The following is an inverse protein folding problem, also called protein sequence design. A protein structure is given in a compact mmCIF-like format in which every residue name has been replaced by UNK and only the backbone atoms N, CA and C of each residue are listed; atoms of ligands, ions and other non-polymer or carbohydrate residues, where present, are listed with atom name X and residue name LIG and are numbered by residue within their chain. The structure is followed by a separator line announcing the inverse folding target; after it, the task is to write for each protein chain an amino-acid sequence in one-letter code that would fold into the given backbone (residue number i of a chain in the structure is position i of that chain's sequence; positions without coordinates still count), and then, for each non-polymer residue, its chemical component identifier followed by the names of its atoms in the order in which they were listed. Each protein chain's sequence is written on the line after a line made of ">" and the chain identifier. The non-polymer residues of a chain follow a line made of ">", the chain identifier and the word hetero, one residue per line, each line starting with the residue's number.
data_IF_877760465184
#
_entry.id   IF_877760465184
#
_cell.length_a   1.000
_cell.length_b   1.000
_cell.length_c   1.000
_cell.angle_alpha   90.00
_cell.angle_beta   90.00
_cell.angle_gamma   90.00
#
_symmetry.space_group_name_H-M   'P 1'
#
loop_
_entity.id
_entity.type
_entity.pdbx_description
1 polymer ?
#
# COMPACT_ATOMS: atom_id res chain seq x y z
N UNK A 1 -13.53 -20.63 30.91
CA UNK A 1 -13.31 -19.93 28.89
C UNK A 1 -13.88 -20.71 28.56
N UNK A 2 -15.33 -20.71 28.27
CA UNK A 2 -15.96 -21.10 26.72
C UNK A 2 -15.40 -20.25 25.32
N UNK A 3 -14.22 -21.98 25.26
CA UNK A 3 -14.18 -22.01 23.46
C UNK A 3 -14.74 -22.40 22.76
N UNK A 4 -15.25 -22.10 22.03
CA UNK A 4 -16.20 -23.23 20.32
C UNK A 4 -15.37 -23.20 19.73
N UNK A 5 -15.61 -24.05 18.77
CA UNK A 5 -14.75 -24.89 17.68
C UNK A 5 -15.75 -24.90 16.92
N UNK A 6 -15.06 -24.18 15.46
CA UNK A 6 -15.81 -25.19 14.64
C UNK A 6 -17.42 -24.31 14.26
N UNK A 7 -17.17 -22.50 13.98
CA UNK A 7 -18.19 -21.77 13.91
C UNK A 7 -18.61 -22.05 12.30
N UNK A 8 -19.62 -21.95 12.30
CA UNK A 8 -21.04 -22.02 10.72
C UNK A 8 -20.85 -21.02 10.55
N UNK A 9 -21.01 -20.38 8.99
CA UNK A 9 -20.95 -18.93 8.68
C UNK A 9 -21.93 -18.16 9.12
N UNK A 10 -23.15 -18.77 9.36
CA UNK A 10 -24.09 -17.83 9.90
C UNK A 10 -23.15 -16.93 11.35
N UNK A 11 -22.86 -17.96 12.30
CA UNK A 11 -22.31 -17.69 13.44
C UNK A 11 -21.24 -16.72 13.08
N UNK A 12 -20.51 -16.81 11.89
CA UNK A 12 -19.21 -15.80 12.07
C UNK A 12 -20.00 -14.33 11.51
N UNK A 13 -21.08 -14.17 10.31
CA UNK A 13 -21.61 -13.31 10.30
C UNK A 13 -21.95 -12.57 11.00
N UNK A 14 -23.06 -13.49 12.34
CA UNK A 14 -23.24 -12.93 13.53
C UNK A 14 -21.86 -12.34 14.53
N UNK A 15 -20.88 -12.41 13.76
CA UNK A 15 -19.86 -12.27 14.49
C UNK A 15 -19.11 -10.86 14.24
N UNK A 16 -18.84 -10.71 12.86
CA UNK A 16 -18.59 -9.46 11.78
C UNK A 16 -19.75 -8.29 11.90
N UNK A 17 -21.07 -8.99 11.58
CA UNK A 17 -22.03 -7.84 11.34
C UNK A 17 -23.12 -7.87 12.99
N UNK A 18 -22.96 -6.71 13.58
CA UNK A 18 -24.00 -6.71 14.74
C UNK A 18 -25.48 -5.99 14.23
N UNK A 19 -26.55 -6.63 15.10
CA UNK A 19 -27.50 -6.80 14.69
C UNK A 19 -28.41 -6.70 13.50
N UNK A 20 -29.34 -6.81 12.43
CA UNK A 20 -30.11 -6.88 11.43
C UNK A 20 -29.12 -7.27 10.10
N UNK A 21 -29.07 -8.34 9.58
CA UNK A 21 -28.18 -8.73 8.93
C UNK A 21 -29.11 -7.80 7.27
N UNK A 22 -28.78 -7.92 6.68
CA UNK A 22 -28.88 -7.13 4.93
C UNK A 22 -28.81 -8.12 4.44
N UNK A 23 -29.48 -8.63 3.05
CA UNK A 23 -29.99 -9.59 1.86
C UNK A 23 -30.35 -8.63 0.63
N UNK A 24 -30.02 -9.31 -0.45
CA UNK A 24 -30.72 -8.93 -1.32
C UNK A 24 -31.99 -9.22 -1.64
N UNK A 25 -32.79 -8.43 -2.44
CA UNK A 25 -33.97 -9.18 -2.71
C UNK A 25 -34.13 -10.08 -4.05
N UNK A 26 -35.23 -11.29 -3.62
CA UNK A 26 -35.03 -12.55 -4.72
C UNK A 26 -35.37 -11.27 -6.18
N UNK A 27 -35.85 -10.18 -6.58
CA UNK A 27 -35.47 -9.93 -7.89
C UNK A 27 -34.19 -9.22 -8.01
N UNK A 28 -33.22 -9.17 -7.08
CA UNK A 28 -32.27 -8.71 -7.75
C UNK A 28 -31.15 -10.37 -8.26
N UNK A 29 -31.20 -10.97 -7.12
CA UNK A 29 -30.92 -12.52 -7.61
C UNK A 29 -31.04 -12.84 -8.61
N UNK A 30 -33.19 -12.98 -9.00
CA UNK A 30 -33.45 -13.57 -10.19
C UNK A 30 -33.09 -12.55 -11.18
N UNK A 31 -32.67 -10.98 -11.69
CA UNK A 31 -32.29 -10.66 -12.49
C UNK A 31 -30.80 -10.83 -12.94
N UNK A 32 -29.86 -10.93 -12.01
CA UNK A 32 -28.34 -11.71 -11.78
C UNK A 32 -28.76 -13.16 -12.96
N UNK A 33 -29.68 -14.12 -12.11
CA UNK A 33 -29.84 -15.76 -12.66
C UNK A 33 -30.02 -15.56 -14.47
N UNK A 34 -31.40 -14.58 -14.46
CA UNK A 34 -31.65 -13.97 -15.83
C UNK A 34 -30.87 -13.81 -16.94
N UNK A 35 -29.62 -12.74 -16.40
CA UNK A 35 -28.40 -12.15 -17.36
C UNK A 35 -27.48 -13.34 -17.49
N UNK A 36 -27.14 -13.93 -16.68
CA UNK A 36 -25.98 -15.05 -17.10
C UNK A 36 -27.05 -16.33 -17.14
N UNK A 37 -27.97 -16.69 -16.79
CA UNK A 37 -28.77 -18.02 -17.93
C UNK A 37 -28.19 -18.84 -17.18
N UNK A 38 -28.19 -19.04 -15.71
CA UNK A 38 -28.72 -19.88 -15.11
C UNK A 38 -28.86 -19.69 -13.64
N UNK A 39 -29.30 -20.61 -12.87
CA UNK A 39 -29.88 -20.28 -11.44
C UNK A 39 -28.22 -20.22 -10.43
N UNK A 40 -28.65 -20.21 -9.64
CA UNK A 40 -27.65 -20.16 -8.52
C UNK A 40 -27.89 -21.56 -7.47
N UNK A 41 -26.67 -21.72 -7.34
CA UNK A 41 -27.22 -22.88 -5.79
C UNK A 41 -27.53 -22.32 -4.81
N UNK A 42 -28.32 -23.26 -4.37
CA UNK A 42 -29.29 -22.67 -3.27
C UNK A 42 -28.79 -22.47 -2.41
N UNK A 43 -27.42 -23.10 -1.91
CA UNK A 43 -26.92 -22.50 -0.63
C UNK A 43 -26.32 -21.17 -0.53
N UNK A 44 -26.02 -20.74 -2.30
CA UNK A 44 -25.15 -19.25 -2.14
C UNK A 44 -26.30 -18.66 -2.45
N UNK A 45 -27.90 -18.56 -3.06
CA UNK A 45 -28.78 -17.98 -3.18
C UNK A 45 -28.95 -17.47 -1.65
N UNK A 46 -29.47 -18.92 -0.73
CA UNK A 46 -29.51 -18.30 0.69
C UNK A 46 -28.74 -17.38 1.25
N UNK A 47 -27.58 -17.79 1.18
CA UNK A 47 -26.56 -16.59 1.78
C UNK A 47 -26.52 -15.31 1.39
N UNK A 48 -26.86 -14.39 -0.33
CA UNK A 48 -26.93 -13.55 -0.36
C UNK A 48 -28.56 -13.26 0.36
N UNK A 49 -29.70 -13.68 0.11
CA UNK A 49 -30.89 -13.56 0.46
C UNK A 49 -30.61 -12.82 2.06
N UNK A 50 -29.75 -13.47 2.93
CA UNK A 50 -29.61 -13.21 4.66
C UNK A 50 -28.49 -12.20 4.89
N UNK A 51 -27.38 -12.36 4.03
CA UNK A 51 -26.11 -11.46 4.43
C UNK A 51 -25.80 -10.56 3.15
N UNK A 52 -25.87 -10.91 2.01
CA UNK A 52 -25.02 -10.53 0.77
C UNK A 52 -25.08 -9.09 0.80
N UNK A 53 -25.75 -8.04 1.71
CA UNK A 53 -25.30 -6.64 2.05
C UNK A 53 -24.70 -6.26 3.45
N UNK A 54 -24.31 -7.43 4.07
CA UNK A 54 -23.45 -6.79 4.92
C UNK A 54 -21.89 -6.80 4.21
N UNK A 55 -21.69 -5.40 5.16
CA UNK A 55 -20.47 -4.90 5.14
C UNK A 55 -18.89 -5.85 5.16
N UNK A 56 -19.25 -6.86 5.67
CA UNK A 56 -17.92 -8.09 6.07
C UNK A 56 -17.85 -8.77 4.62
N UNK A 57 -18.89 -8.79 3.75
CA UNK A 57 -18.65 -9.05 2.31
C UNK A 57 -17.48 -8.41 1.42
N UNK A 58 -17.37 -7.60 1.47
CA UNK A 58 -16.67 -6.09 0.97
C UNK A 58 -15.62 -5.49 1.99
N UNK A 59 -14.93 -6.24 3.15
CA UNK A 59 -14.09 -5.78 3.95
C UNK A 59 -12.53 -6.10 3.33
N UNK A 60 -12.29 -7.14 3.11
CA UNK A 60 -11.01 -7.53 2.68
C UNK A 60 -11.20 -7.59 0.79
N UNK A 61 -11.37 -8.55 0.50
CA UNK A 61 -11.97 -9.11 -0.54
C UNK A 61 -13.82 -8.79 -1.34
N UNK A 62 -13.76 -8.75 -2.36
CA UNK A 62 -15.33 -8.29 -2.65
C UNK A 62 -16.02 -9.51 -3.06
N UNK A 63 -17.18 -9.67 -2.48
CA UNK A 63 -18.39 -10.99 -3.17
C UNK A 63 -19.15 -9.79 -3.96
N UNK A 64 -18.99 -10.15 -5.32
CA UNK A 64 -19.88 -9.79 -6.68
C UNK A 64 -21.72 -9.54 -5.98
N UNK A 65 -21.68 -8.11 -6.13
CA UNK A 65 -23.08 -7.74 -5.79
C UNK A 65 -24.12 -7.89 -7.36
N UNK A 66 -25.06 -8.62 -7.08
CA UNK A 66 -26.09 -8.86 -8.12
C UNK A 66 -26.81 -7.77 -8.07
N UNK A 67 -27.48 -6.91 -9.50
CA UNK A 67 -27.32 -8.40 -10.42
C UNK A 67 -26.63 -8.34 -11.63
N UNK A 68 -25.14 -7.06 -11.53
CA UNK A 68 -24.33 -6.25 -12.71
C UNK A 68 -23.30 -6.68 -12.03
N UNK A 69 -22.45 -7.16 -10.93
CA UNK A 69 -21.17 -7.41 -10.66
C UNK A 69 -20.81 -9.25 -10.75
N UNK A 70 -22.25 -9.40 -10.83
CA UNK A 70 -21.78 -10.71 -10.91
C UNK A 70 -21.77 -11.58 -12.56
N UNK A 71 -20.79 -12.46 -12.99
CA UNK A 71 -20.83 -12.43 -14.74
C UNK A 71 -20.02 -14.00 -14.54
N UNK A 72 -19.75 -14.17 -16.28
CA UNK A 72 -19.05 -15.71 -16.28
C UNK A 72 -17.93 -15.20 -16.55
N UNK A 73 -16.72 -16.14 -16.35
CA UNK A 73 -15.60 -16.06 -17.48
C UNK A 73 -15.58 -16.15 -18.19
N UNK A 74 -16.60 -16.28 -19.44
CA UNK A 74 -16.67 -16.25 -20.51
C UNK A 74 -17.22 -14.76 -20.91
N UNK A 75 -17.43 -14.01 -20.39
CA UNK A 75 -18.21 -12.44 -20.33
C UNK A 75 -16.49 -12.16 -19.99
N UNK A 76 -15.83 -12.46 -18.97
CA UNK A 76 -14.75 -11.75 -18.59
C UNK A 76 -13.14 -11.89 -20.10
N UNK A 77 -13.11 -13.38 -20.83
CA UNK A 77 -12.64 -13.28 -21.88
C UNK A 77 -12.70 -12.63 -23.18
N UNK A 78 -14.18 -12.66 -23.17
CA UNK A 78 -14.94 -11.42 -24.34
C UNK A 78 -13.82 -10.00 -23.91
N UNK A 79 -14.23 -9.06 -22.67
CA UNK A 79 -13.82 -8.26 -22.50
C UNK A 79 -11.88 -7.87 -22.62
N UNK A 80 -11.00 -9.03 -21.92
CA UNK A 80 -10.15 -9.34 -22.07
C UNK A 80 -9.88 -9.29 -23.76
N UNK A 81 -10.46 -9.95 -24.72
CA UNK A 81 -10.33 -9.77 -25.84
C UNK A 81 -10.24 -9.23 -27.07
N UNK A 82 -11.55 -8.35 -26.40
CA UNK A 82 -11.41 -6.83 -27.07
C UNK A 82 -10.42 -5.92 -27.17
N UNK A 83 -10.07 -6.20 -25.39
CA UNK A 83 -8.37 -5.57 -24.93
C UNK A 83 -7.00 -5.94 -26.23
N UNK A 84 -7.22 -7.41 -26.67
CA UNK A 84 -6.03 -7.49 -27.15
C UNK A 84 -6.25 -7.53 -28.81
N UNK A 85 -7.52 -6.98 -29.34
CA UNK A 85 -7.80 -7.46 -30.95
C UNK A 85 -6.75 -7.16 -31.77
N UNK A 86 -6.47 -5.53 -31.80
CA UNK A 86 -5.23 -4.63 -32.38
C UNK A 86 -4.07 -5.31 -32.12
N UNK A 87 -3.74 -5.99 -31.21
CA UNK A 87 -2.61 -6.73 -31.55
C UNK A 87 -2.12 -8.19 -31.92
N UNK A 88 -3.74 -8.49 -31.67
CA UNK A 88 -3.64 -10.08 -32.49
C UNK A 88 -3.94 -9.66 -33.47
N UNK A 89 -4.57 -8.74 -33.92
CA UNK A 89 -4.33 -8.19 -35.39
C UNK A 89 -3.09 -7.86 -36.15
N UNK A 90 -2.61 -7.26 -35.54
CA UNK A 90 -1.11 -6.57 -35.93
C UNK A 90 -0.13 -8.26 -36.07
N UNK A 91 -0.26 -8.67 -35.22
CA UNK A 91 1.27 -10.13 -35.23
C UNK A 91 0.63 -10.37 -36.40
N UNK A 92 -1.06 -11.14 -36.80
CA UNK A 92 -1.14 -11.15 -38.04
C UNK A 92 -0.76 -11.03 -39.45
N UNK A 93 -0.71 -9.62 -39.53
CA UNK A 93 -0.23 -8.81 -40.44
C UNK A 93 1.08 -8.76 -40.56
N UNK A 94 2.20 -8.92 -39.20
CA UNK A 94 3.80 -8.84 -39.58
C UNK A 94 4.11 -10.57 -39.41
N UNK A 95 3.06 -11.77 -39.36
CA UNK A 95 3.66 -12.78 -39.40
C UNK A 95 4.57 -13.24 -37.92
N UNK A 96 3.83 -12.80 -36.85
CA UNK A 96 4.56 -12.81 -35.78
C UNK A 96 4.10 -13.42 -34.99
N UNK A 97 2.47 -14.24 -35.43
CA UNK A 97 1.30 -14.85 -34.81
C UNK A 97 1.95 -15.91 -33.85
N UNK A 98 3.50 -16.69 -34.15
CA UNK A 98 4.05 -18.09 -33.38
C UNK A 98 4.72 -17.24 -32.28
N UNK A 99 4.92 -16.01 -31.83
CA UNK A 99 5.43 -15.38 -30.19
C UNK A 99 4.27 -15.60 -29.96
N UNK A 100 2.83 -15.80 -29.80
CA UNK A 100 1.55 -16.03 -29.29
C UNK A 100 1.38 -17.39 -29.00
N UNK A 101 1.43 -18.28 -29.42
CA UNK A 101 1.91 -19.80 -29.52
C UNK A 101 1.02 -20.41 -27.82
N UNK A 102 1.70 -20.13 -27.09
CA UNK A 102 1.10 -20.51 -25.62
C UNK A 102 0.27 -19.55 -25.17
N UNK A 103 -0.05 -18.63 -25.43
CA UNK A 103 -1.06 -17.78 -24.99
C UNK A 103 -2.30 -18.11 -25.48
N UNK A 104 -3.53 -18.55 -24.32
CA UNK A 104 -4.68 -18.61 -24.58
C UNK A 104 -5.70 -17.95 -24.95
N UNK A 105 -5.55 -16.54 -25.06
CA UNK A 105 -6.58 -16.20 -25.45
C UNK A 105 -6.06 -16.13 -26.94
N UNK A 106 -5.06 -15.87 -27.58
CA UNK A 106 -5.23 -16.08 -28.63
C UNK A 106 -5.45 -17.39 -29.31
N UNK A 107 -5.86 -18.46 -28.79
CA UNK A 107 -6.26 -19.79 -29.21
C UNK A 107 -7.84 -19.68 -28.80
N UNK A 108 -7.83 -18.77 -28.22
CA UNK A 108 -9.82 -18.91 -27.66
C UNK A 108 -10.01 -17.97 -29.19
N UNK A 109 -9.45 -16.37 -29.62
CA UNK A 109 -10.13 -15.77 -30.02
C UNK A 109 -10.01 -16.11 -31.15
N UNK A 110 -9.36 -17.51 -32.22
CA UNK A 110 -9.50 -18.38 -33.39
C UNK A 110 -10.95 -19.49 -33.10
N UNK A 111 -11.41 -19.53 -32.13
CA UNK A 111 -12.47 -20.54 -31.88
C UNK A 111 -13.86 -19.58 -31.84
N UNK A 112 -15.13 -20.50 -32.50
CA UNK A 112 -16.15 -19.68 -31.97
C UNK A 112 -16.55 -20.07 -30.59
N UNK A 113 -17.31 -19.21 -29.79
CA UNK A 113 -17.52 -19.13 -28.33
C UNK A 113 -17.76 -20.40 -27.95
N UNK A 114 -18.75 -21.24 -28.62
CA UNK A 114 -19.31 -22.14 -28.42
C UNK A 114 -18.21 -23.49 -28.25
N UNK A 115 -17.62 -23.53 -28.71
CA UNK A 115 -16.03 -24.37 -28.88
C UNK A 115 -14.81 -23.54 -28.02
N UNK A 116 -15.29 -22.86 -26.74
CA UNK A 116 -14.07 -22.21 -25.77
C UNK A 116 -14.12 -23.27 -24.90
N UNK A 117 -14.43 -24.58 -24.47
CA UNK A 117 -14.74 -25.53 -23.65
C UNK A 117 -13.78 -26.20 -24.09
N UNK A 118 -13.12 -26.26 -25.09
CA UNK A 118 -11.92 -26.83 -25.86
C UNK A 118 -10.63 -26.37 -24.94
N UNK A 119 -10.70 -24.81 -24.43
CA UNK A 119 -9.10 -24.32 -23.68
C UNK A 119 -9.85 -24.05 -22.37
N UNK A 120 -10.77 -23.69 -22.08
CA UNK A 120 -11.23 -23.45 -20.68
C UNK A 120 -12.71 -23.93 -20.24
N UNK A 121 -13.48 -23.79 -19.19
CA UNK A 121 -14.55 -24.41 -19.01
C UNK A 121 -15.05 -22.94 -18.69
N UNK A 122 -16.62 -22.84 -18.61
CA UNK A 122 -17.26 -21.31 -18.12
C UNK A 122 -17.74 -21.15 -16.64
N UNK A 123 -17.21 -20.65 -16.04
CA UNK A 123 -17.55 -20.40 -14.73
C UNK A 123 -17.92 -19.22 -14.46
N UNK A 124 -19.39 -19.22 -13.44
CA UNK A 124 -20.29 -18.29 -12.63
C UNK A 124 -19.40 -17.61 -11.32
N UNK A 125 -18.78 -16.34 -11.61
CA UNK A 125 -17.72 -15.64 -11.11
C UNK A 125 -18.52 -14.32 -9.87
N UNK A 126 -18.66 -15.00 -8.50
CA UNK A 126 -19.48 -14.68 -7.34
C UNK A 126 -17.79 -13.83 -6.15
N UNK A 127 -16.90 -13.57 -6.58
CA UNK A 127 -15.94 -13.36 -5.76
C UNK A 127 -14.41 -12.54 -6.41
N UNK A 128 -13.97 -11.64 -6.25
CA UNK A 128 -12.62 -11.22 -6.58
C UNK A 128 -11.70 -10.60 -5.33
N UNK A 129 -10.39 -11.21 -5.31
CA UNK A 129 -9.65 -10.66 -4.49
C UNK A 129 -9.69 -8.98 -4.59
N UNK A 130 -8.97 -8.46 -3.61
CA UNK A 130 -8.97 -7.35 -3.14
C UNK A 130 -7.66 -6.58 -3.95
N UNK A 131 -6.69 -7.08 -5.36
CA UNK A 131 -6.29 -6.05 -5.95
C UNK A 131 -6.95 -6.62 -7.38
N UNK A 132 -8.05 -7.70 -7.27
CA UNK A 132 -9.09 -7.73 -8.47
C UNK A 132 -8.26 -9.03 -9.81
N UNK A 133 -7.02 -9.37 -9.04
CA UNK A 133 -6.32 -10.18 -9.56
C UNK A 133 -7.04 -11.56 -9.82
N UNK A 134 -7.32 -12.16 -8.96
CA UNK A 134 -8.17 -13.23 -8.38
C UNK A 134 -9.61 -13.58 -8.60
N UNK A 135 -10.18 -14.29 -9.04
CA UNK A 135 -11.31 -14.39 -9.07
C UNK A 135 -12.02 -15.79 -8.77
N UNK A 136 -13.10 -16.14 -8.21
CA UNK A 136 -13.78 -17.51 -7.63
C UNK A 136 -15.40 -17.40 -7.88
N UNK A 137 -15.57 -18.52 -8.35
CA UNK A 137 -16.98 -19.00 -9.13
C UNK A 137 -17.15 -20.85 -8.73
N UNK A 138 -18.62 -20.96 -9.27
CA UNK A 138 -18.84 -22.37 -9.24
C UNK A 138 -18.69 -22.78 -11.26
N UNK A 139 -18.11 -23.39 -11.25
CA UNK A 139 -18.49 -24.42 -12.56
C UNK A 139 -20.05 -24.63 -13.40
N UNK A 140 -20.03 -23.59 -14.38
CA UNK A 140 -21.42 -23.11 -14.69
C UNK A 140 -22.44 -24.72 -15.25
N UNK A 141 -21.49 -25.46 -15.89
CA UNK A 141 -22.11 -26.84 -16.01
C UNK A 141 -22.43 -27.96 -14.77
N UNK A 142 -22.14 -27.27 -13.30
CA UNK A 142 -22.90 -28.13 -12.39
C UNK A 142 -23.83 -27.72 -11.56
N UNK A 143 -23.96 -26.15 -12.35
CA UNK A 143 -25.32 -25.14 -11.99
C UNK A 143 -26.57 -25.46 -12.93
N UNK A 144 -25.78 -26.19 -13.82
CA UNK A 144 -27.06 -26.38 -15.14
C UNK A 144 -27.68 -28.34 -14.72
N UNK A 145 -26.56 -28.73 -14.00
CA UNK A 145 -27.08 -30.38 -13.52
C UNK A 145 -27.68 -30.51 -12.84
N UNK A 146 -27.95 -29.20 -11.47
CA UNK A 146 -28.91 -28.83 -10.77
C UNK A 146 -28.30 -29.07 -9.61
N UNK A 147 -26.48 -28.86 -9.33
CA UNK A 147 -26.37 -29.22 -7.70
C UNK A 147 -26.32 -28.33 -6.58
N UNK A 148 -26.88 -28.65 -5.83
CA UNK A 148 -27.27 -27.85 -4.51
C UNK A 148 -26.11 -27.20 -4.09
N UNK A 149 -24.99 -27.62 -4.31
CA UNK A 149 -23.77 -26.85 -3.41
C UNK A 149 -22.57 -27.72 -3.87
N UNK A 150 -22.29 -27.19 -5.11
CA UNK A 150 -21.29 -27.64 -6.42
C UNK A 150 -19.87 -26.71 -5.41
N UNK A 151 -18.38 -27.63 -5.77
CA UNK A 151 -17.73 -26.39 -5.46
C UNK A 151 -17.17 -25.74 -6.24
N UNK A 152 -16.09 -24.52 -5.48
CA UNK A 152 -15.89 -23.13 -5.78
C UNK A 152 -14.39 -22.92 -6.36
N UNK A 153 -14.33 -22.73 -7.50
CA UNK A 153 -12.93 -22.91 -8.55
C UNK A 153 -12.17 -21.40 -8.57
N UNK A 154 -11.47 -20.98 -8.07
CA UNK A 154 -10.33 -19.96 -8.12
C UNK A 154 -9.58 -20.10 -9.84
N UNK A 155 -9.43 -18.50 -10.09
CA UNK A 155 -8.15 -18.31 -11.17
C UNK A 155 -6.42 -18.28 -10.60
N UNK A 156 -5.78 -19.01 -11.41
CA UNK A 156 -4.66 -19.46 -10.66
C UNK A 156 -3.19 -18.20 -11.29
N UNK A 157 -3.92 -18.31 -12.32
CA UNK A 157 -2.46 -17.67 -13.67
C UNK A 157 -2.69 -16.39 -13.75
N UNK A 158 -3.44 -15.07 -13.36
CA UNK A 158 -3.70 -13.88 -13.75
C UNK A 158 -4.51 -13.84 -14.79
N UNK A 159 -5.94 -14.89 -15.42
CA UNK A 159 -6.29 -14.98 -16.14
C UNK A 159 -7.52 -15.65 -16.04
N UNK A 160 -8.40 -15.88 -16.81
CA UNK A 160 -9.50 -16.14 -16.75
C UNK A 160 -9.82 -17.85 -17.75
N UNK A 161 -8.87 -18.49 -17.60
CA UNK A 161 -8.77 -19.67 -18.68
C UNK A 161 -8.12 -20.61 -17.28
N UNK A 162 -7.18 -20.54 -16.50
CA UNK A 162 -6.94 -21.16 -15.53
C UNK A 162 -7.41 -21.16 -14.25
N UNK A 163 -8.46 -22.29 -14.29
CA UNK A 163 -9.18 -22.37 -13.07
C UNK A 163 -8.57 -23.78 -12.21
N UNK A 164 -8.53 -23.74 -10.72
CA UNK A 164 -8.66 -24.83 -9.91
C UNK A 164 -9.30 -24.80 -8.28
N UNK A 165 -10.24 -26.05 -8.09
CA UNK A 165 -10.82 -25.96 -7.63
C UNK A 165 -10.05 -25.70 -5.97
N UNK A 166 -11.09 -24.39 -5.81
CA UNK A 166 -10.32 -23.65 -3.78
C UNK A 166 -10.99 -24.58 -2.40
N UNK A 167 -12.64 -24.67 -3.26
CA UNK A 167 -13.10 -25.42 -2.08
C UNK A 167 -14.50 -26.36 -2.51
N UNK A 168 -14.71 -27.07 -1.27
CA UNK A 168 -15.28 -29.13 -1.74
C UNK A 168 -16.94 -28.18 -2.02
N UNK A 169 -17.33 -27.09 -1.39
CA UNK A 169 -18.25 -26.21 -1.40
C UNK A 169 -18.55 -24.70 -1.01
N UNK A 170 -19.73 -24.69 -1.34
CA UNK A 170 -19.93 -22.70 -0.69
C UNK A 170 -19.82 -22.60 0.59
N UNK A 171 -20.02 -22.98 2.03
CA UNK A 171 -19.58 -22.99 3.29
C UNK A 171 -18.26 -22.99 3.70
N UNK A 172 -17.91 -24.04 3.38
CA UNK A 172 -15.95 -23.97 3.05
C UNK A 172 -15.48 -22.77 2.48
N UNK A 173 -15.64 -22.31 1.04
CA UNK A 173 -15.57 -21.43 0.29
C UNK A 173 -15.51 -19.97 1.12
N UNK A 174 -16.97 -19.43 1.89
CA UNK A 174 -16.91 -18.02 2.81
C UNK A 174 -16.47 -18.73 4.20
N UNK A 175 -16.28 -19.80 4.72
CA UNK A 175 -15.43 -19.55 5.92
C UNK A 175 -14.03 -19.10 5.60
N UNK A 176 -13.18 -19.87 4.08
CA UNK A 176 -11.64 -19.13 3.60
C UNK A 176 -12.31 -17.08 3.69
N UNK A 177 -12.75 -16.95 2.96
CA UNK A 177 -13.38 -15.53 2.65
C UNK A 177 -13.39 -14.66 4.04
N UNK A 178 -13.96 -15.23 5.01
CA UNK A 178 -14.36 -14.59 6.42
C UNK A 178 -12.90 -14.57 7.14
N UNK A 179 -12.40 -16.20 7.41
CA UNK A 179 -11.06 -15.60 7.37
C UNK A 179 -9.91 -14.71 7.32
N UNK A 180 -10.24 -14.54 5.96
CA UNK A 180 -8.95 -13.56 5.45
C UNK A 180 -9.89 -12.10 6.08
N UNK A 181 -11.27 -11.69 5.68
CA UNK A 181 -12.16 -10.86 6.18
C UNK A 181 -11.44 -10.02 7.60
N UNK A 182 -11.33 -11.48 8.50
CA UNK A 182 -10.87 -11.43 10.51
C UNK A 182 -9.50 -10.52 10.14
N UNK A 183 -8.28 -10.42 9.29
CA UNK A 183 -7.31 -10.04 8.89
C UNK A 183 -7.35 -8.30 9.06
N UNK A 184 -7.27 -7.48 10.52
CA UNK A 184 -7.31 -5.92 10.72
C UNK A 184 -8.92 -5.92 11.40
N UNK A 185 -9.81 -6.85 10.83
CA UNK A 185 -11.01 -6.78 11.72
C UNK A 185 -10.53 -6.72 13.46
N UNK A 186 -10.44 -5.14 13.83
CA UNK A 186 -10.61 -4.52 15.37
C UNK A 186 -9.16 -5.48 16.18
N UNK A 187 -8.36 -6.67 15.35
CA UNK A 187 -7.34 -6.57 15.99
C UNK A 187 -6.31 -7.32 14.57
N UNK A 188 -5.36 -6.81 14.85
CA UNK A 188 -4.07 -7.10 13.26
C UNK A 188 -3.01 -7.82 13.84
N UNK A 189 -3.55 -8.88 15.39
CA UNK A 189 -2.62 -10.01 15.59
C UNK A 189 -2.92 -11.55 14.36
N UNK A 190 -1.76 -11.09 13.63
CA UNK A 190 -1.73 -12.49 12.69
C UNK A 190 -0.13 -13.20 12.93
N UNK A 191 0.25 -14.16 13.00
CA UNK A 191 0.73 -15.35 13.71
C UNK A 191 1.60 -16.04 12.60
N UNK A 192 3.01 -16.22 11.82
CA UNK A 192 3.26 -16.87 10.45
C UNK A 192 4.31 -17.89 11.35
N UNK A 193 5.04 -17.64 12.49
CA UNK A 193 5.82 -18.56 12.91
C UNK A 193 5.01 -19.59 14.02
N UNK A 194 5.17 -20.72 13.72
CA UNK A 194 4.52 -21.57 14.81
C UNK A 194 4.62 -21.57 16.11
N UNK A 195 6.49 -21.00 16.74
CA UNK A 195 5.88 -20.34 18.44
C UNK A 195 5.83 -19.21 18.69
N UNK A 196 5.54 -18.66 17.98
CA UNK A 196 4.64 -17.21 18.45
C UNK A 196 3.31 -17.79 17.97
N UNK A 197 2.96 -18.40 17.38
CA UNK A 197 1.23 -19.14 17.54
C UNK A 197 1.17 -19.87 18.48
N UNK A 198 2.01 -21.39 19.01
CA UNK A 198 1.81 -22.14 19.73
C UNK A 198 1.76 -21.41 21.01
N UNK A 199 2.75 -20.20 21.47
CA UNK A 199 2.32 -19.56 22.62
C UNK A 199 1.43 -18.71 22.54
N UNK A 200 0.72 -17.94 21.23
CA UNK A 200 -0.72 -17.07 21.48
C UNK A 200 -2.15 -17.80 22.18
N UNK A 201 -1.86 -19.34 21.21
CA UNK A 201 -2.73 -20.77 21.44
C UNK A 201 -2.68 -21.25 23.34
N UNK A 202 -1.53 -21.03 23.78
CA UNK A 202 -1.40 -22.09 25.18
C UNK A 202 -1.86 -20.54 25.92
N UNK A 203 -1.85 -19.33 26.03
CA UNK A 203 -1.97 -18.22 26.55
C UNK A 203 -3.70 -18.24 26.71
N UNK A 204 -4.03 -18.99 25.69
CA UNK A 204 -5.68 -18.48 25.84
C UNK A 204 -5.94 -20.13 26.06
N UNK A 205 -5.49 -21.41 26.12
CA UNK A 205 -6.40 -22.67 26.11
C UNK A 205 -6.66 -23.01 25.53
N UNK A 206 -6.49 -22.96 24.11
CA UNK A 206 -6.99 -23.21 22.80
C UNK A 206 -6.04 -24.30 22.50
N UNK A 207 -6.55 -25.52 22.00
CA UNK A 207 -6.19 -26.79 21.60
C UNK A 207 -5.64 -26.46 20.32
N UNK A 208 -4.42 -26.29 19.79
CA UNK A 208 -3.66 -25.98 18.21
C UNK A 208 -4.66 -27.12 17.46
N UNK A 209 -4.57 -28.43 17.60
CA UNK A 209 -4.84 -30.06 17.02
C UNK A 209 -6.52 -29.94 16.93
N UNK A 210 -7.21 -29.45 18.02
CA UNK A 210 -9.11 -29.31 17.70
C UNK A 210 -8.91 -27.69 16.84
N UNK A 211 -7.77 -26.74 16.94
CA UNK A 211 -8.32 -25.93 16.26
C UNK A 211 -8.02 -25.84 14.50
N UNK A 212 -6.77 -26.33 14.48
CA UNK A 212 -6.60 -27.03 12.99
C UNK A 212 -7.72 -27.64 12.43
N UNK A 213 -8.38 -28.87 13.33
CA UNK A 213 -9.68 -29.65 12.39
C UNK A 213 -10.57 -28.76 12.28
N UNK A 214 -11.16 -27.98 13.05
CA UNK A 214 -11.84 -27.04 13.23
C UNK A 214 -11.78 -26.08 12.47
N UNK A 215 -10.97 -25.43 11.94
CA UNK A 215 -10.39 -24.01 10.48
C UNK A 215 -10.42 -23.19 11.47
N UNK A 216 -11.32 -22.76 12.76
CA UNK A 216 -11.86 -21.59 13.72
C UNK A 216 -12.82 -22.20 15.09
N UNK A 217 -12.34 -20.69 16.11
CA UNK A 217 -12.53 -20.89 17.13
C UNK A 217 -13.18 -19.49 18.00
N UNK A 218 -14.13 -19.61 18.63
CA UNK A 218 -14.34 -18.28 19.39
C UNK A 218 -14.19 -18.45 20.82
N UNK A 219 -13.31 -17.34 21.25
CA UNK A 219 -13.26 -17.39 22.75
C UNK A 219 -14.33 -16.48 22.51
N UNK A 220 -15.11 -16.93 23.77
CA UNK A 220 -16.66 -16.21 24.07
C UNK A 220 -16.56 -15.23 25.32
N UNK A 221 -15.62 -15.52 26.14
CA UNK A 221 -15.08 -14.83 27.32
C UNK A 221 -14.48 -13.26 26.79
N UNK A 222 -13.88 -13.80 25.52
CA UNK A 222 -12.85 -11.96 25.19
C UNK A 222 -13.53 -11.72 23.71
N UNK A 223 -15.06 -12.38 23.14
CA UNK A 223 -15.01 -11.80 21.53
C UNK A 223 -14.74 -11.78 20.79
N UNK A 224 -13.39 -12.81 20.94
CA UNK A 224 -12.65 -13.11 20.50
C UNK A 224 -12.10 -14.39 19.50
N UNK A 225 -12.60 -14.22 17.58
CA UNK A 225 -12.04 -15.40 17.00
C UNK A 225 -10.74 -15.71 16.74
N UNK A 226 -10.30 -16.67 16.45
CA UNK A 226 -9.17 -17.26 15.78
C UNK A 226 -9.60 -17.99 14.90
N UNK A 227 -8.83 -18.17 13.55
CA UNK A 227 -8.65 -18.51 12.23
C UNK A 227 -7.38 -19.17 12.02
N UNK A 228 -7.21 -20.18 12.09
CA UNK A 228 -6.04 -21.40 11.97
C UNK A 228 -6.05 -22.25 10.70
N UNK A 229 -5.10 -22.00 9.36
CA UNK A 229 -4.75 -22.80 8.66
C UNK A 229 -2.78 -23.18 8.44
N UNK A 230 -3.44 -24.41 8.14
CA UNK A 230 -1.79 -25.32 7.89
C UNK A 230 -1.94 -25.45 6.56
N UNK A 231 -0.83 -25.44 5.82
CA UNK A 231 -0.67 -25.80 4.86
C UNK A 231 1.24 -26.27 4.26
N UNK A 232 1.22 -27.25 4.22
CA UNK A 232 2.74 -27.93 4.18
C UNK A 232 3.14 -27.48 5.55
N UNK A 233 4.48 -26.45 5.37
CA UNK A 233 5.02 -25.98 6.43
C UNK A 233 5.33 -24.00 6.40
N UNK A 234 3.53 -24.17 5.80
CA UNK A 234 2.98 -22.67 5.90
C UNK A 234 2.25 -22.82 7.20
N UNK A 235 2.32 -22.01 8.19
CA UNK A 235 1.29 -21.96 9.54
C UNK A 235 0.73 -20.37 9.49
N UNK A 236 -0.54 -20.31 9.68
CA UNK A 236 -1.27 -18.32 9.48
C UNK A 236 -2.38 -18.54 10.81
N UNK A 237 -2.40 -18.00 11.86
CA UNK A 237 -3.27 -17.69 12.74
C UNK A 237 -3.70 -16.68 12.79
N UNK A 238 -5.07 -16.18 12.17
CA UNK A 238 -5.15 -14.52 12.11
C UNK A 238 -6.57 -14.55 13.04
N UNK A 239 -6.39 -13.59 14.14
CA UNK A 239 -7.41 -12.91 14.79
C UNK A 239 -8.28 -11.87 14.67
N UNK A 240 -9.46 -11.83 15.24
CA UNK A 240 -10.32 -10.77 15.17
C UNK A 240 -11.28 -10.32 16.39
N UNK A 241 -11.79 -9.50 16.85
CA UNK A 241 -12.01 -9.33 18.38
C UNK A 241 -12.76 -8.00 17.99
N UNK A 242 -14.32 -8.14 18.32
CA UNK A 242 -15.33 -7.39 18.74
C UNK A 242 -15.27 -6.30 19.74
N UNK A 243 -14.74 -6.18 20.92
CA UNK A 243 -14.14 -5.40 21.55
C UNK A 243 -12.95 -4.67 21.43
N UNK A 244 -12.10 -4.63 20.86
CA UNK A 244 -11.04 -3.82 20.67
C UNK A 244 -11.38 -3.08 19.63
N UNK A 245 -11.03 -1.63 20.33
CA UNK A 245 -11.36 -0.45 18.87
C UNK A 245 -10.62 -0.90 17.64
N UNK A 246 -11.45 -0.58 16.39
CA UNK A 246 -10.71 -0.34 15.45
C UNK A 246 -9.38 0.63 15.37
N UNK A 247 -8.22 0.12 14.94
CA UNK A 247 -7.38 1.16 14.77
C UNK A 247 -7.27 1.78 14.25
N UNK A 248 -8.45 2.02 13.02
CA UNK A 248 -9.02 3.31 12.44
C UNK A 248 -9.60 4.21 12.98
N UNK A 249 -10.55 3.76 13.27
CA UNK A 249 -11.18 4.36 14.62
C UNK A 249 -10.55 4.88 15.21
N UNK A 250 -9.35 4.70 15.92
CA UNK A 250 -8.66 5.30 17.06
C UNK A 250 -8.03 6.22 16.16
N UNK A 251 -7.15 6.28 14.71
CA UNK A 251 -6.52 6.72 14.56
C UNK A 251 -7.42 7.79 13.38
N UNK A 252 -8.80 7.78 13.41
CA UNK A 252 -9.39 8.86 12.82
C UNK A 252 -9.95 9.56 14.17
N UNK A 253 -10.20 9.35 15.03
CA UNK A 253 -10.77 10.09 16.46
C UNK A 253 -9.17 10.52 17.04
N UNK A 254 -7.75 10.26 17.20
CA UNK A 254 -6.99 10.62 16.79
C UNK A 254 -6.73 11.64 16.32
N UNK A 255 -6.95 11.12 14.44
CA UNK A 255 -7.32 12.39 13.75
C UNK A 255 -8.04 13.78 13.81
N UNK A 256 -9.10 13.67 14.58
CA UNK A 256 -10.36 14.61 14.82
C UNK A 256 -9.49 14.83 15.88
N UNK A 257 -8.96 14.25 17.14
CA UNK A 257 -8.66 14.82 18.40
C UNK A 257 -7.73 15.94 18.08
N UNK A 258 -6.34 15.26 16.82
CA UNK A 258 -5.25 15.96 16.57
C UNK A 258 -6.04 17.14 15.96
N UNK A 259 -7.00 17.16 15.11
CA UNK A 259 -7.84 18.12 14.88
C UNK A 259 -7.99 19.49 15.65
N UNK A 260 -8.56 19.04 16.81
CA UNK A 260 -9.47 19.17 17.72
C UNK A 260 -8.63 19.89 18.42
N UNK A 261 -7.41 19.51 18.97
CA UNK A 261 -6.37 19.86 20.11
C UNK A 261 -5.93 21.80 19.22
N UNK A 262 -5.50 22.49 19.97
CA UNK A 262 -5.15 23.46 19.56
C UNK A 262 -3.43 23.07 18.82
N UNK A 263 -3.54 23.45 17.41
CA UNK A 263 -2.88 23.38 16.24
C UNK A 263 -1.51 24.14 17.05
N UNK A 264 -0.09 23.12 17.04
CA UNK A 264 0.93 23.93 17.01
C UNK A 264 1.25 24.61 16.09
N UNK A 265 1.90 26.17 16.36
CA UNK A 265 2.05 27.41 15.64
C UNK A 265 2.79 26.80 14.52
N UNK A 266 2.41 26.16 13.60
CA UNK A 266 3.23 25.63 12.43
C UNK A 266 4.67 24.54 12.74
N UNK A 267 4.14 23.23 12.03
CA UNK A 267 5.40 22.02 11.93
C UNK A 267 6.43 22.26 10.32
N UNK A 268 7.62 21.90 10.66
CA UNK A 268 7.67 21.27 9.37
C UNK A 268 8.26 20.18 9.05
N UNK A 269 8.58 19.70 8.06
CA UNK A 269 8.28 17.98 7.89
C UNK A 269 9.73 17.61 7.86
N UNK A 270 9.76 16.24 8.49
CA UNK A 270 10.85 15.28 8.52
C UNK A 270 10.83 14.54 7.39
N UNK A 271 12.20 14.69 7.03
CA UNK A 271 12.40 13.94 5.87
C UNK A 271 12.27 12.67 5.90
N UNK A 272 12.02 11.63 5.36
CA UNK A 272 12.48 10.05 5.51
C UNK A 272 12.67 9.36 4.19
N UNK A 273 13.08 8.02 4.64
CA UNK A 273 13.26 7.25 2.98
C UNK A 273 13.06 6.08 3.73
N UNK A 274 12.30 4.91 2.90
CA UNK A 274 11.83 3.48 2.96
C UNK A 274 12.90 2.72 3.99
N UNK A 275 13.07 1.76 4.35
CA UNK A 275 14.00 0.63 4.82
C UNK A 275 15.15 0.28 3.27
N UNK A 276 13.82 -0.16 1.84
CA UNK A 276 14.29 -0.61 0.93
C UNK A 276 15.03 0.70 0.12
N UNK A 277 15.00 2.20 -0.20
CA UNK A 277 15.37 3.10 -0.57
C UNK A 277 17.15 3.36 0.32
N UNK A 278 17.00 3.25 1.63
CA UNK A 278 18.29 3.29 2.66
C UNK A 278 19.40 2.19 2.09
N UNK A 279 19.18 1.03 1.59
CA UNK A 279 19.63 0.06 1.08
C UNK A 279 19.99 0.46 -0.18
N UNK A 280 19.22 0.90 -1.09
CA UNK A 280 19.67 1.43 -2.58
C UNK A 280 20.61 2.15 -2.71
N UNK A 281 20.49 3.07 -1.89
CA UNK A 281 21.43 4.45 -1.92
C UNK A 281 22.41 4.12 -0.84
N UNK A 282 22.50 2.64 -0.09
CA UNK A 282 23.60 2.16 0.51
C UNK A 282 24.13 3.15 1.49
N UNK A 283 23.30 4.00 2.02
CA UNK A 283 23.09 4.78 3.17
C UNK A 283 24.10 4.07 4.70
N UNK A 284 23.89 2.52 4.55
CA UNK A 284 24.36 1.52 5.87
C UNK A 284 25.91 1.32 5.39
N UNK A 285 26.64 1.76 4.31
CA UNK A 285 27.76 0.95 3.71
C UNK A 285 28.99 1.80 4.30
N UNK A 286 30.07 1.52 4.87
CA UNK A 286 30.84 1.87 5.29
C UNK A 286 31.76 3.07 4.72
N UNK A 287 31.74 4.17 5.04
CA UNK A 287 32.40 5.00 4.21
C UNK A 287 33.89 5.47 4.17
N UNK A 288 34.85 6.01 3.75
CA UNK A 288 35.94 6.77 3.94
C UNK A 288 36.06 7.85 5.05
N UNK A 289 37.25 7.88 5.92
CA UNK A 289 37.33 8.78 6.70
C UNK A 289 37.99 10.36 5.81
N UNK A 290 37.05 10.87 6.02
CA UNK A 290 36.93 12.55 5.31
C UNK A 290 36.24 12.17 3.96
N UNK A 291 35.32 11.15 3.71
CA UNK A 291 34.17 11.31 3.38
C UNK A 291 33.41 12.67 3.11
N UNK A 292 32.62 12.50 1.95
CA UNK A 292 31.62 13.84 1.73
C UNK A 292 30.35 13.36 1.95
N UNK A 293 29.35 13.47 3.28
CA UNK A 293 28.05 13.43 2.96
C UNK A 293 27.20 14.19 2.23
N UNK A 294 26.34 13.53 1.64
CA UNK A 294 25.23 14.42 0.45
C UNK A 294 23.50 13.95 1.01
N UNK A 295 22.79 15.17 1.48
CA UNK A 295 21.62 14.57 1.61
C UNK A 295 21.04 14.53 0.44
N UNK A 296 20.37 13.17 0.46
CA UNK A 296 19.49 12.76 -0.61
C UNK A 296 18.79 13.58 -1.92
N UNK A 297 17.89 14.49 -1.01
CA UNK A 297 17.17 15.78 -1.77
C UNK A 297 18.18 17.01 -2.08
N UNK A 298 19.36 16.86 -1.30
CA UNK A 298 20.45 18.05 -2.23
C UNK A 298 20.73 16.98 -4.12
N UNK A 299 20.95 15.65 -3.61
CA UNK A 299 21.46 14.99 -4.77
C UNK A 299 20.13 15.02 -5.87
N UNK A 300 19.31 15.11 -5.52
CA UNK A 300 17.82 15.35 -5.81
C UNK A 300 17.99 17.11 -6.92
N UNK A 301 17.91 17.65 -6.04
CA UNK A 301 18.14 19.16 -6.81
C UNK A 301 19.50 19.30 -7.62
N UNK A 302 20.16 18.73 -7.32
CA UNK A 302 21.16 18.94 -8.36
C UNK A 302 20.99 18.61 -9.71
N UNK A 303 19.85 16.99 -9.56
CA UNK A 303 19.80 16.35 -10.58
C UNK A 303 18.87 16.75 -11.68
N UNK A 304 17.84 17.90 -10.97
CA UNK A 304 16.68 18.42 -11.30
C UNK A 304 17.50 20.22 -11.87
N UNK A 305 18.80 20.67 -11.70
CA UNK A 305 19.15 22.04 -12.34
C UNK A 305 20.32 21.43 -12.83
N UNK A 306 20.96 20.22 -13.06
CA UNK A 306 21.54 20.06 -14.45
C UNK A 306 21.26 18.59 -15.62
N UNK A 307 20.29 18.45 -15.26
CA UNK A 307 19.57 17.61 -15.88
C UNK A 307 19.96 16.04 -16.08
N UNK A 308 20.87 15.85 -15.43
CA UNK A 308 21.26 14.89 -14.53
C UNK A 308 22.64 14.89 -13.16
N UNK A 309 22.65 13.36 -12.58
CA UNK A 309 23.49 13.05 -11.76
C UNK A 309 24.59 13.40 -11.95
N UNK A 310 25.72 13.86 -11.36
CA UNK A 310 27.17 14.11 -11.74
C UNK A 310 28.03 12.52 -11.66
N UNK A 311 28.14 11.87 -12.58
CA UNK A 311 28.99 10.29 -12.22
C UNK A 311 29.95 10.36 -12.24
N UNK A 312 31.10 11.32 -11.95
CA UNK A 312 32.37 11.20 -11.12
C UNK A 312 32.51 12.20 -10.40
N UNK A 313 33.30 11.97 -8.93
CA UNK A 313 33.56 12.61 -8.16
C UNK A 313 34.15 14.05 -8.47
N UNK A 314 34.61 14.55 -9.16
CA UNK A 314 35.10 15.76 -9.89
C UNK A 314 34.11 16.38 -10.76
N UNK A 315 33.20 15.43 -11.11
CA UNK A 315 32.06 16.71 -11.58
C UNK A 315 31.17 17.05 -10.88
N UNK A 316 30.76 16.15 -9.66
CA UNK A 316 30.04 16.43 -8.06
C UNK A 316 30.64 17.91 -8.03
N UNK A 317 32.21 18.03 -7.55
CA UNK A 317 32.58 18.97 -6.91
C UNK A 317 32.54 20.42 -8.37
N UNK A 318 32.62 19.99 -9.36
CA UNK A 318 32.28 21.68 -10.47
C UNK A 318 31.11 21.33 -10.78
N UNK A 319 29.98 20.87 -10.79
CA UNK A 319 28.80 21.08 -10.20
C UNK A 319 28.08 21.75 -9.38
N UNK A 320 28.55 21.19 -7.98
CA UNK A 320 28.62 22.02 -6.59
C UNK A 320 28.62 23.39 -7.44
N UNK A 321 30.19 23.73 -7.41
CA UNK A 321 30.58 25.05 -7.56
C UNK A 321 29.89 25.79 -8.31
N UNK A 322 29.27 25.31 -9.52
CA UNK A 322 28.07 26.56 -10.18
C UNK A 322 26.78 26.46 -10.19
N UNK A 323 26.49 25.62 -9.28
CA UNK A 323 24.81 25.97 -8.69
C UNK A 323 25.00 27.18 -8.42
N UNK A 324 23.75 28.29 -8.65
CA UNK A 324 23.59 29.63 -8.23
C UNK A 324 22.55 29.95 -7.01
N UNK A 325 21.31 28.81 -7.26
CA UNK A 325 20.68 28.28 -6.73
C UNK A 325 20.08 27.19 -6.38
N UNK A 326 20.16 26.99 -5.11
CA UNK A 326 19.66 25.55 -4.55
C UNK A 326 18.28 25.77 -3.59
N UNK A 327 17.31 24.96 -4.28
CA UNK A 327 15.33 25.24 -3.69
C UNK A 327 15.42 23.71 -3.55
N UNK A 328 14.91 23.88 -1.76
CA UNK A 328 14.79 21.71 -1.34
C UNK A 328 13.45 22.31 -0.74
N UNK A 329 12.44 21.61 -0.93
CA UNK A 329 10.98 21.78 -0.41
C UNK A 329 10.80 20.25 -0.37
N UNK A 330 9.57 20.03 0.56
CA UNK A 330 9.46 18.68 0.85
C UNK A 330 8.31 18.48 -0.42
N UNK A 331 9.55 16.93 -0.94
CA UNK A 331 8.43 16.33 -2.40
C UNK A 331 8.63 14.85 -1.82
N UNK A 332 7.28 14.10 -2.31
CA UNK A 332 7.38 12.72 -2.00
C UNK A 332 6.23 12.41 -1.31
N UNK A 333 5.80 11.53 -0.77
CA UNK A 333 4.82 10.93 -0.04
C UNK A 333 4.44 11.15 1.21
N UNK A 334 3.46 11.83 1.85
CA UNK A 334 3.22 12.35 3.24
C UNK A 334 2.50 11.13 3.88
N UNK A 335 3.05 10.98 5.35
CA UNK A 335 2.74 10.21 6.40
C UNK A 335 2.65 10.68 7.30
N UNK A 336 0.81 11.16 8.04
CA UNK A 336 0.94 11.54 9.31
C UNK A 336 1.12 13.10 8.91
N UNK A 337 0.99 13.61 9.67
CA UNK A 337 1.35 15.32 9.99
C UNK A 337 2.34 16.42 9.94
N UNK A 338 3.76 15.25 10.02
CA UNK A 338 4.67 15.93 10.09
C UNK A 338 5.97 15.07 9.03
N UNK A 339 5.95 14.04 8.25
CA UNK A 339 6.91 13.28 8.16
C UNK A 339 6.10 13.06 6.06
N UNK A 340 7.12 13.25 5.53
CA UNK A 340 7.66 12.61 4.09
C UNK A 340 8.71 11.67 3.50
N UNK A 341 8.25 10.78 2.97
CA UNK A 341 8.89 10.20 2.34
C UNK A 341 9.48 10.60 1.21
N UNK A 342 10.86 10.73 1.21
CA UNK A 342 11.24 11.36 -0.39
C UNK A 342 11.51 10.57 -1.67
N UNK A 343 11.48 11.19 -2.45
CA UNK A 343 11.61 10.00 -3.83
C UNK A 343 13.77 10.35 -4.21
N UNK A 344 14.44 9.33 -3.93
CA UNK A 344 15.57 8.86 -4.09
C UNK A 344 15.90 9.63 -5.42
N UNK A 345 16.99 10.23 -5.19
CA UNK A 345 18.07 10.88 -6.80
C UNK A 345 17.90 9.95 -8.30
N UNK A 346 18.74 8.52 -7.51
CA UNK A 346 18.90 7.84 -8.14
C UNK A 346 19.00 5.96 -7.66
N UNK A 347 18.95 4.99 -8.23
CA UNK A 347 19.20 3.76 -7.83
C UNK A 347 20.41 3.46 -7.38
N UNK A 348 21.63 4.45 -7.86
CA UNK A 348 22.82 4.54 -7.93
C UNK A 348 23.66 5.15 -6.98
N UNK A 349 24.74 4.72 -5.91
CA UNK A 349 25.80 5.37 -5.08
C UNK A 349 26.34 6.38 -5.42
N UNK A 350 26.87 7.65 -4.99
CA UNK A 350 27.80 8.50 -5.54
C UNK A 350 28.81 8.10 -5.42
N UNK A 351 29.88 8.72 -6.46
CA UNK A 351 31.27 8.53 -6.49
C UNK A 351 32.47 8.78 -5.41
N UNK A 352 32.88 7.94 -4.74
CA UNK A 352 33.87 8.14 -3.76
C UNK A 352 34.53 9.63 -3.73
N UNK A 353 34.75 10.45 -3.32
CA UNK A 353 34.44 10.51 -1.76
C UNK A 353 33.33 10.66 -1.09
N UNK A 354 31.93 10.94 -1.98
CA UNK A 354 30.96 11.37 -1.81
C UNK A 354 30.25 10.24 -1.12
N UNK A 355 29.14 10.02 -0.12
CA UNK A 355 28.33 9.08 0.08
C UNK A 355 26.99 9.87 0.63
N UNK A 356 25.64 9.39 0.46
CA UNK A 356 24.28 9.74 1.30
C UNK A 356 24.53 9.39 2.75
N UNK A 357 23.68 10.51 3.70
CA UNK A 357 22.97 10.53 4.72
C UNK A 357 22.41 11.85 4.62
N UNK A 358 21.22 11.17 5.25
CA UNK A 358 20.05 12.00 5.60
C UNK A 358 19.92 13.55 6.51
N UNK A 359 20.82 12.94 7.49
CA UNK A 359 20.78 14.17 8.81
C UNK A 359 21.91 15.08 8.54
N UNK A 360 23.12 14.99 7.46
CA UNK A 360 24.13 15.52 7.14
C UNK A 360 23.70 16.67 5.90
N UNK A 361 23.93 18.16 6.39
CA UNK A 361 23.48 19.19 5.72
C UNK A 361 24.85 19.58 5.13
N UNK A 362 25.99 19.69 5.55
CA UNK A 362 26.84 20.44 5.03
C UNK A 362 27.60 20.54 3.72
N UNK A 363 27.23 19.57 2.95
CA UNK A 363 26.93 19.78 1.67
C UNK A 363 27.05 21.00 0.95
N UNK A 364 26.14 21.62 1.57
CA UNK A 364 25.49 22.48 1.02
C UNK A 364 26.90 23.89 1.27
N UNK A 365 26.80 24.06 2.13
CA UNK A 365 28.63 24.09 2.91
C UNK A 365 29.58 24.71 1.59
N UNK A 366 30.05 23.20 0.50
CA UNK A 366 30.50 23.41 -0.20
C UNK A 366 30.41 23.76 -1.68
N UNK A 367 29.01 24.85 -1.75
CA UNK A 367 28.63 25.33 -2.81
C UNK A 367 28.89 26.86 -3.06
N UNK A 368 29.86 26.52 -3.66
CA UNK A 368 31.18 27.86 -3.57
C UNK A 368 30.36 29.34 -4.67
N UNK A 369 29.69 28.64 -5.45
CA UNK A 369 29.25 29.37 -6.27
C UNK A 369 27.43 29.86 -5.77
N UNK A 370 27.03 29.48 -4.53
CA UNK A 370 25.31 29.41 -4.11
C UNK A 370 25.46 30.97 -3.79
N UNK A 371 24.15 31.82 -4.39
CA UNK A 371 23.68 32.90 -4.63
C UNK A 371 21.88 32.91 -3.69
N UNK A 372 21.64 31.82 -3.78
CA UNK A 372 20.25 31.79 -3.41
C UNK A 372 20.06 30.66 -2.53
N UNK A 373 19.78 30.18 -1.99
CA UNK A 373 19.50 29.20 -0.67
C UNK A 373 17.54 29.25 0.20
N UNK A 374 17.10 28.48 -0.72
CA UNK A 374 15.88 28.06 -0.49
C UNK A 374 15.52 26.54 0.59
N UNK A 375 15.48 26.85 1.67
CA UNK A 375 14.85 25.87 2.57
C UNK A 375 13.47 25.92 3.05
N UNK A 376 12.26 24.99 2.87
CA UNK A 376 10.84 25.34 3.31
C UNK A 376 10.37 24.15 3.45
N UNK A 377 10.00 24.74 4.66
CA UNK A 377 8.56 23.07 5.34
C UNK A 377 9.82 22.09 5.66
N UNK A 378 11.02 21.91 5.87
CA UNK A 378 11.98 20.93 6.12
C UNK A 378 12.57 21.08 7.61
N UNK A 379 12.64 20.07 8.00
CA UNK A 379 13.10 20.08 9.37
C UNK A 379 14.86 19.76 9.25
N UNK A 380 15.53 20.20 9.96
CA UNK A 380 16.92 20.51 9.45
C UNK A 380 17.28 20.55 10.74
N UNK A 381 18.88 18.96 10.79
CA UNK A 381 19.23 18.46 12.20
C UNK A 381 20.27 19.59 12.88
N UNK A 382 20.99 20.25 11.91
CA UNK A 382 21.95 20.83 12.17
C UNK A 382 22.01 22.50 11.29
N UNK A 383 21.87 23.47 11.79
CA UNK A 383 21.97 25.01 10.83
C UNK A 383 23.75 25.17 10.78
N UNK A 384 24.52 24.87 10.96
CA UNK A 384 25.74 24.86 11.41
C UNK A 384 26.49 24.94 9.86
N UNK A 385 25.78 24.27 9.09
CA UNK A 385 26.25 24.82 7.35
C UNK A 385 26.39 25.79 6.33
N UNK A 386 25.63 26.94 7.60
CA UNK A 386 25.31 28.04 7.06
C UNK A 386 26.74 29.26 7.12
N UNK A 387 27.26 29.09 7.82
CA UNK A 387 28.83 29.63 8.08
C UNK A 387 29.38 29.13 6.99
N UNK A 388 29.38 28.72 6.09
CA UNK A 388 30.16 28.43 5.03
C UNK A 388 29.57 28.20 4.02
N UNK A 389 28.23 29.20 3.69
CA UNK A 389 27.46 29.82 2.54
C UNK A 389 27.58 31.10 2.22
N UNK A 390 29.33 31.94 2.65
CA UNK A 390 29.73 32.80 2.21
C UNK A 390 29.35 33.74 1.30
N UNK A 391 28.70 33.26 0.00
CA UNK A 391 28.46 33.79 -1.07
C UNK A 391 26.96 33.61 -1.04
N UNK A 392 25.92 33.35 -0.10
CA UNK A 392 24.51 33.79 -0.14
C UNK A 392 23.90 34.97 -0.13
N UNK A 393 23.32 35.20 -1.05
CA UNK A 393 22.47 36.87 -1.22
C UNK A 393 21.22 36.76 -0.32
N UNK A 394 20.58 35.85 -1.19
CA UNK A 394 18.97 35.31 -0.70
C UNK A 394 19.21 33.96 0.15
N UNK A 395 18.36 34.21 1.45
CA UNK A 395 18.03 33.24 2.05
C UNK A 395 16.59 32.92 2.62
N UNK A 396 16.11 31.61 2.30
CA UNK A 396 14.57 31.64 2.60
C UNK A 396 14.69 30.28 3.83
N UNK A 397 14.21 30.45 4.79
CA UNK A 397 14.26 29.12 6.27
C UNK A 397 12.89 29.16 5.83
N UNK A 398 11.70 29.42 5.28
CA UNK A 398 10.34 29.62 5.45
C UNK A 398 10.05 28.34 6.37
N UNK A 399 9.00 28.25 7.21
CA UNK A 399 8.58 27.26 7.98
C UNK A 399 9.70 26.13 8.35
N UNK A 400 10.68 26.19 9.19
CA UNK A 400 11.69 25.45 9.55
C UNK A 400 11.99 25.43 10.29
N UNK A 401 12.27 24.35 11.47
CA UNK A 401 13.12 24.45 12.67
C UNK A 401 14.29 25.39 13.41
N UNK A 402 14.63 26.51 12.29
CA UNK A 402 15.40 27.30 12.77
C UNK A 402 15.18 28.35 13.77
N UNK A 403 16.07 28.77 14.59
CA UNK A 403 15.64 29.53 15.81
C UNK A 403 17.14 30.44 15.38
N UNK A 404 18.28 30.37 15.84
CA UNK A 404 19.18 31.02 16.07
C UNK A 404 19.64 32.11 15.19
N UNK A 405 19.64 33.80 15.27
CA UNK A 405 19.48 34.05 14.22
C UNK A 405 21.08 34.71 14.38
N UNK A 406 21.77 34.17 15.30
CA UNK A 406 23.44 34.48 15.69
C UNK A 406 23.82 34.00 14.08
N UNK A 407 23.53 33.03 13.73
CA UNK A 407 24.69 32.48 12.42
C UNK A 407 24.00 32.87 11.56
N UNK A 408 23.37 34.00 10.79
CA UNK A 408 23.38 34.81 9.95
C UNK A 408 24.31 35.77 9.95
N UNK A 409 25.15 35.96 11.65
CA UNK A 409 26.00 36.95 11.11
C UNK A 409 27.55 36.27 10.57
N UNK A 410 27.57 34.83 10.32
CA UNK A 410 28.64 33.97 9.77
C UNK A 410 28.41 34.09 7.88
N UNK A 411 27.04 34.46 7.78
CA UNK A 411 26.77 35.32 5.93
C UNK A 411 27.01 36.71 5.77
N UNK A 412 28.20 36.94 5.48
CA UNK A 412 28.90 38.38 5.42
C UNK A 412 28.07 38.92 4.11
N UNK A 413 27.84 37.98 2.73
CA UNK A 413 26.95 38.63 1.33
C UNK A 413 25.47 38.65 1.76
N UNK A 414 24.74 38.50 2.54
CA UNK A 414 23.50 37.41 3.08
C UNK A 414 22.62 39.57 2.75
N UNK A 415 21.44 39.50 1.99
CA UNK A 415 20.85 40.88 1.85
C UNK A 415 19.84 40.68 1.68
N UNK A 416 18.78 39.30 1.78
CA UNK A 416 17.62 39.54 2.30
C UNK A 416 17.27 37.91 2.93
N UNK A 417 16.27 37.91 3.70
CA UNK A 417 16.17 36.66 4.73
C UNK A 417 14.66 36.76 4.52
N UNK A 418 14.12 35.38 4.20
CA UNK A 418 12.81 34.88 4.93
C UNK A 418 12.99 33.85 5.60
N UNK A 419 12.47 34.19 6.83
CA UNK A 419 12.44 33.70 8.19
C UNK A 419 10.78 33.23 8.88
N UNK A 420 10.03 33.21 7.73
CA UNK A 420 8.39 33.25 7.92
C UNK A 420 8.27 31.61 8.96
N UNK A 421 7.39 31.75 9.93
CA UNK A 421 7.15 30.42 10.57
C UNK A 421 8.39 29.46 10.93
N UNK A 422 9.33 30.59 11.51
CA UNK A 422 10.24 30.28 12.35
C UNK A 422 10.36 30.54 13.95
N UNK A 423 10.96 29.23 15.08
CA UNK A 423 10.83 29.54 16.16
C UNK A 423 12.03 30.72 16.29
N UNK A 424 12.05 31.91 16.09
CA UNK A 424 13.25 32.42 15.66
C UNK A 424 13.58 32.56 17.60
N UNK A 425 15.42 32.66 17.82
CA UNK A 425 15.66 33.39 19.04
C UNK A 425 16.92 34.18 18.62
N UNK A 426 17.23 35.18 19.36
CA UNK A 426 18.50 36.40 19.06
C UNK A 426 17.70 37.55 18.23
N UNK A 427 16.33 37.30 17.83
CA UNK A 427 15.93 38.81 16.86
C UNK A 427 17.17 39.39 17.26
N UNK A 428 17.27 40.43 18.12
CA UNK A 428 18.19 41.21 17.93
C UNK A 428 18.75 41.71 16.72
N UNK A 429 19.52 40.16 16.85
CA UNK A 429 20.48 40.18 15.08
C UNK A 429 20.03 40.63 14.34
N UNK A 430 18.73 40.61 14.01
CA UNK A 430 18.30 40.55 12.85
C UNK A 430 18.66 42.42 12.48
N UNK A 431 17.87 43.49 13.76
CA UNK A 431 18.29 44.68 13.54
C UNK A 431 19.68 45.18 13.49
N UNK A 432 20.85 44.33 13.59
CA UNK A 432 22.13 44.79 13.17
C UNK A 432 22.43 44.35 11.86
N UNK A 433 21.59 43.39 11.06
CA UNK A 433 22.62 42.80 10.10
C UNK A 433 22.10 43.43 8.79
N UNK A 434 21.17 45.46 8.73
CA UNK A 434 21.19 45.37 7.73
C UNK A 434 20.74 44.75 6.33
N UNK A 435 19.94 43.88 6.11
CA UNK A 435 19.49 42.90 5.51
C UNK A 435 17.81 43.26 5.27
N UNK A 436 17.15 43.18 4.51
CA UNK A 436 15.53 42.84 4.24
C UNK A 436 15.14 41.44 4.75
N UNK A 437 14.33 41.26 5.89
CA UNK A 437 13.97 40.04 6.87
C UNK A 437 11.98 40.40 6.64
N UNK A 438 11.80 39.16 6.09
CA UNK A 438 10.45 39.21 6.58
C UNK A 438 10.36 38.02 7.55
N UNK A 439 9.35 37.93 8.63
CA UNK A 439 9.64 37.49 9.57
C UNK A 439 8.00 36.96 10.13
#
# INVERSE_FOLDING_TARGET
>A
MGIRYGLSVSELMDFFCEGEHRGFSEAEIEAAEKRVGVSFPVCYRRFLLEYGKDDVNTRHNQLNKPPEEIFTSYEAVRETLEEWEEEFLDAGRNGCQGDYADNAYFTLRQLPEAEWGTVTDNYLLIWAENQGVWNAGYLIKDLQDGAADPPVYMSTEDDFVTFKRCADNTEVFLKGMLAEAAYGYHSKERYTKLPEIEKALEKRGIDPEQLEAAGNCLDTELERLYFYTVSGDYYDLITANRREQDREEIQQQMFQALQSAPKPRYQPYHLRLTTSQEKDLGMKRPHKPGGIAVHPIVAFAMKEYFNRLPLTAYDWGKDLGRMKTLKLEPRGRKEGTDTVYICPPSEYFPPEPYYYDLYDWSIIGKMTGLRTLVIEHIYVDDFSFLRYCRNVRRLSLYGTNFSDCRLLLEMPNLKEADLHLCPLEHEEILAALSISCRR
#
